data_IF_340467210388
#
_entry.id   IF_340467210388
#
_cell.length_a   1.000
_cell.length_b   1.000
_cell.length_c   1.000
_cell.angle_alpha   90.00
_cell.angle_beta   90.00
_cell.angle_gamma   90.00
#
_symmetry.space_group_name_H-M   'P 1'
#
loop_
_entity.id
_entity.type
_entity.pdbx_description
1 polymer ?
#
# COMPACT_ATOMS: atom_id res chain seq x y z
N UNK A 1 9.17 6.16 -1.58
CA UNK A 1 8.55 5.90 -2.99
C UNK A 1 6.94 7.04 -2.99
N UNK A 2 6.48 7.87 -3.22
CA UNK A 2 5.01 8.25 -3.12
C UNK A 2 4.24 7.86 -4.77
N UNK A 3 2.75 7.19 -4.48
CA UNK A 3 2.38 7.09 -5.39
C UNK A 3 1.05 7.84 -5.22
N UNK A 4 0.48 7.64 -6.75
CA UNK A 4 -0.53 8.75 -6.69
C UNK A 4 -1.99 8.19 -7.80
N UNK A 5 -2.92 8.28 -8.14
CA UNK A 5 -4.16 7.75 -8.53
C UNK A 5 -4.56 8.95 -8.64
N UNK A 6 -5.51 9.39 -9.88
CA UNK A 6 -6.28 10.60 -9.79
C UNK A 6 -7.65 10.23 -9.47
N UNK A 7 -8.39 9.13 -10.19
CA UNK A 7 -10.17 8.94 -9.90
C UNK A 7 -9.88 7.38 -10.31
N UNK A 8 -10.61 6.69 -8.72
CA UNK A 8 -10.86 7.54 -7.58
C UNK A 8 -8.74 8.11 -6.99
N UNK A 9 -9.30 9.11 -6.41
CA UNK A 9 -8.23 9.78 -5.80
C UNK A 9 -7.24 8.92 -4.43
N UNK A 10 -6.63 8.23 -4.91
CA UNK A 10 -5.69 7.63 -3.70
C UNK A 10 -4.34 8.06 -3.85
N UNK A 11 -3.78 8.34 -2.61
CA UNK A 11 -2.17 8.47 -2.31
C UNK A 11 -1.45 8.47 -1.13
N UNK A 12 -0.48 7.15 -1.45
CA UNK A 12 0.25 6.64 -0.39
C UNK A 12 2.07 6.27 -0.82
N UNK A 13 2.12 6.64 0.72
CA UNK A 13 3.50 6.60 0.87
C UNK A 13 4.07 5.32 0.90
N UNK A 14 4.88 4.99 0.13
CA UNK A 14 6.08 3.88 0.34
C UNK A 14 7.57 3.79 0.53
N UNK A 15 7.69 3.16 2.07
CA UNK A 15 9.17 3.76 2.31
C UNK A 15 9.90 3.00 1.37
N UNK A 16 11.25 3.26 1.02
CA UNK A 16 12.30 2.38 0.26
C UNK A 16 13.32 1.77 1.23
N UNK A 17 13.16 0.75 1.28
CA UNK A 17 13.77 -0.44 2.06
C UNK A 17 13.31 -1.86 1.72
N UNK A 18 14.14 -2.55 2.07
CA UNK A 18 13.79 -4.19 1.98
C UNK A 18 13.05 -4.81 2.50
N UNK A 19 12.57 -4.66 3.73
CA UNK A 19 11.41 -5.09 4.82
C UNK A 19 11.25 -3.96 5.71
N UNK A 20 9.86 -4.34 5.25
CA UNK A 20 8.66 -3.48 6.35
C UNK A 20 8.32 -3.87 7.62
N UNK A 21 7.98 -3.45 8.60
CA UNK A 21 7.50 -3.82 9.66
C UNK A 21 5.99 -4.12 9.68
N UNK A 22 5.23 -5.23 10.14
CA UNK A 22 4.44 -6.01 10.06
C UNK A 22 3.00 -4.86 10.06
N UNK A 23 2.82 -4.39 10.88
CA UNK A 23 1.69 -2.75 11.48
C UNK A 23 2.24 -1.61 9.83
N UNK A 24 3.04 -1.64 9.56
CA UNK A 24 3.55 -0.11 8.78
C UNK A 24 3.00 -0.98 7.03
N UNK A 25 3.71 -2.15 6.69
CA UNK A 25 2.75 -2.89 5.66
C UNK A 25 1.28 -2.68 5.93
N UNK A 26 0.68 -3.58 6.50
CA UNK A 26 -0.77 -3.67 6.60
C UNK A 26 -1.15 -2.20 6.50
N UNK A 27 -0.99 -1.10 7.54
CA UNK A 27 -1.44 0.22 7.04
C UNK A 27 -1.25 0.85 5.77
N UNK A 28 0.25 0.69 5.19
CA UNK A 28 0.06 0.77 3.16
C UNK A 28 -1.01 0.13 2.85
N UNK A 29 -0.94 -1.29 2.66
CA UNK A 29 -2.17 -1.63 2.00
C UNK A 29 -3.44 -1.09 2.56
N UNK A 30 -4.19 -0.96 3.53
CA UNK A 30 -5.34 0.05 3.79
C UNK A 30 -5.47 0.97 2.79
N UNK A 31 -4.40 1.85 3.31
CA UNK A 31 -4.24 3.25 2.62
C UNK A 31 -4.66 3.39 1.26
N UNK A 32 -4.13 2.28 0.50
CA UNK A 32 -4.14 1.86 -0.80
C UNK A 32 -5.62 1.09 -1.15
N UNK A 33 -6.21 1.69 -0.36
CA UNK A 33 -8.39 0.93 -0.38
C UNK A 33 -7.90 -0.43 -0.71
N UNK A 34 -7.19 -1.67 -0.14
CA UNK A 34 -7.50 -2.90 -0.49
C UNK A 34 -7.63 -3.51 0.86
N UNK A 35 -7.55 -4.89 0.76
CA UNK A 35 -7.81 -5.59 1.80
C UNK A 35 -6.02 -6.22 1.89
N UNK A 36 -5.89 -7.25 2.81
CA UNK A 36 -4.93 -8.01 2.91
C UNK A 36 -4.88 -9.07 1.84
N UNK A 37 -6.46 -9.91 1.80
CA UNK A 37 -6.33 -10.71 0.82
C UNK A 37 -6.52 -10.33 -0.86
N UNK A 38 -6.99 -9.31 -1.28
CA UNK A 38 -7.03 -8.61 -2.52
C UNK A 38 -5.21 -7.67 -2.52
N UNK A 39 -4.23 -7.61 -1.75
CA UNK A 39 -3.29 -7.28 -2.18
C UNK A 39 -2.19 -9.14 -2.59
N UNK A 40 -2.49 -9.99 -2.48
CA UNK A 40 -1.86 -11.06 -1.72
C UNK A 40 -2.10 -11.59 -3.56
N UNK A 41 -3.69 -11.23 -3.74
CA UNK A 41 -3.87 -11.71 -5.19
C UNK A 41 -3.11 -10.95 -6.43
N UNK A 42 -2.59 -9.96 -6.16
CA UNK A 42 -1.93 -9.06 -7.06
C UNK A 42 -0.33 -9.52 -7.02
N UNK A 43 -0.04 -10.14 -6.28
CA UNK A 43 1.88 -11.08 -6.38
C UNK A 43 2.37 -11.89 -7.34
#
# INVERSE_FOLDING_TARGET
MVLRRDEPFAQVVVPDHDELAKGLLRAIIRQAGLTVDEFLTLL
#
